data_IF_078770558887
#
_entry.id   IF_078770558887
#
_cell.length_a   1.000
_cell.length_b   1.000
_cell.length_c   1.000
_cell.angle_alpha   90.00
_cell.angle_beta   90.00
_cell.angle_gamma   90.00
#
_symmetry.space_group_name_H-M   'P 1'
#
loop_
_entity.id
_entity.type
_entity.pdbx_description
1 polymer ?
#
# COMPACT_ATOMS: atom_id res chain seq x y z
N UNK A 1 -21.55 6.27 20.53
CA UNK A 1 -20.82 7.03 19.81
C UNK A 1 -20.70 6.19 18.46
N UNK A 2 -21.84 6.66 17.65
CA UNK A 2 -21.80 5.91 16.20
C UNK A 2 -20.65 6.77 15.37
N UNK A 3 -19.81 5.57 14.76
CA UNK A 3 -18.60 6.25 13.75
C UNK A 3 -17.72 4.91 13.20
N UNK A 4 -18.34 4.33 12.73
CA UNK A 4 -17.65 2.89 11.87
C UNK A 4 -18.17 2.91 10.73
N UNK A 5 -18.36 4.15 9.92
CA UNK A 5 -18.73 4.02 8.65
C UNK A 5 -17.49 3.53 7.76
N UNK A 6 -18.48 0.95 7.42
CA UNK A 6 -18.74 0.82 6.51
C UNK A 6 -17.94 2.26 5.05
N UNK A 7 -16.60 2.20 4.89
CA UNK A 7 -15.87 2.62 4.08
C UNK A 7 -15.87 1.48 2.31
N UNK A 8 -16.80 0.83 2.32
CA UNK A 8 -16.95 0.12 1.02
C UNK A 8 -16.45 0.95 -0.01
N UNK A 9 -15.25 1.68 0.24
CA UNK A 9 -14.93 1.99 -1.21
C UNK A 9 -13.02 0.97 -1.38
N UNK A 10 -13.34 -0.06 -2.54
CA UNK A 10 -12.27 -1.32 -2.10
C UNK A 10 -10.70 -0.56 -1.99
N UNK A 11 -10.72 -0.95 -0.90
CA UNK A 11 -8.85 -0.64 -0.46
C UNK A 11 -8.52 -1.42 -1.34
N UNK A 12 -7.51 -0.93 -1.86
CA UNK A 12 -6.55 -1.86 -3.06
C UNK A 12 -4.95 -1.09 -2.84
N UNK A 13 -4.36 -2.28 -3.21
CA UNK A 13 -2.82 -1.92 -2.90
C UNK A 13 -2.46 -0.73 -3.76
N UNK A 14 -1.37 -0.01 -2.78
CA UNK A 14 -0.57 1.48 -3.19
C UNK A 14 0.61 1.56 -2.92
N UNK A 15 1.47 2.08 -3.94
CA UNK A 15 2.72 1.84 -3.80
C UNK A 15 3.12 3.23 -3.72
N UNK A 16 3.86 3.74 -2.41
CA UNK A 16 4.22 4.66 -1.59
C UNK A 16 5.44 5.11 -1.84
N UNK A 17 5.49 6.37 -3.01
CA UNK A 17 7.15 6.34 -2.59
C UNK A 17 7.61 7.41 -1.19
N UNK A 18 8.63 7.47 -0.59
CA UNK A 18 9.04 8.24 0.32
C UNK A 18 10.05 8.79 0.14
N UNK A 19 10.82 9.73 0.74
CA UNK A 19 11.75 10.63 0.88
C UNK A 19 12.81 9.26 1.94
N UNK A 20 14.10 9.09 1.59
CA UNK A 20 15.08 8.29 2.38
C UNK A 20 15.08 8.90 3.87
N UNK A 21 14.51 7.63 5.12
CA UNK A 21 14.64 7.82 6.15
C UNK A 21 16.18 8.80 6.78
N UNK A 22 16.13 9.88 7.34
CA UNK A 22 17.65 10.79 7.48
C UNK A 22 18.02 9.91 8.82
N UNK A 23 19.57 9.91 8.35
CA UNK A 23 20.53 8.80 9.71
C UNK A 23 20.05 7.33 10.21
N UNK A 24 19.88 6.77 9.14
CA UNK A 24 19.95 5.33 9.17
C UNK A 24 19.22 4.23 9.87
N UNK A 25 17.66 5.00 10.02
CA UNK A 25 16.74 4.96 11.31
C UNK A 25 16.07 4.13 10.50
N UNK A 26 15.38 2.48 11.18
CA UNK A 26 14.72 1.51 10.72
C UNK A 26 13.79 1.95 9.69
N UNK A 27 13.64 1.75 8.59
CA UNK A 27 12.85 2.58 7.31
C UNK A 27 11.69 1.97 7.91
N UNK A 28 11.34 0.69 8.14
CA UNK A 28 10.19 0.23 8.51
C UNK A 28 9.03 0.70 9.65
N UNK A 29 9.93 1.27 10.67
CA UNK A 29 9.52 2.29 11.95
C UNK A 29 8.77 3.66 10.90
N UNK A 30 10.02 4.15 10.41
CA UNK A 30 9.62 5.49 9.74
C UNK A 30 8.15 5.24 8.55
N UNK A 31 8.13 4.17 7.76
CA UNK A 31 7.23 4.09 6.81
C UNK A 31 5.56 3.86 8.24
N UNK A 32 5.72 3.08 9.34
CA UNK A 32 4.76 2.74 9.94
C UNK A 32 4.16 4.29 10.84
N UNK A 33 5.19 5.17 10.87
CA UNK A 33 4.59 6.40 11.46
C UNK A 33 3.98 7.20 10.35
N UNK A 34 4.27 7.25 9.11
CA UNK A 34 3.98 8.00 8.23
C UNK A 34 2.26 7.15 7.91
N UNK A 35 2.25 5.93 7.94
CA UNK A 35 0.73 5.42 7.91
C UNK A 35 0.13 5.55 8.82
N UNK A 36 0.71 5.56 9.81
CA UNK A 36 0.20 5.31 11.56
C UNK A 36 -0.69 6.97 11.69
N UNK A 37 -0.08 8.41 10.80
CA UNK A 37 -0.39 9.26 11.20
C UNK A 37 -1.63 9.77 10.06
N UNK A 38 -2.31 8.69 9.42
CA UNK A 38 -3.34 8.91 8.22
C UNK A 38 -4.27 7.65 8.67
N UNK A 39 -4.06 6.52 8.97
CA UNK A 39 -4.65 5.38 9.64
C UNK A 39 -5.33 5.54 10.87
N UNK A 40 -4.63 6.85 11.74
CA UNK A 40 -4.84 7.12 13.47
C UNK A 40 -3.99 6.17 14.36
N UNK A 41 -3.60 5.08 13.98
CA UNK A 41 -2.96 3.71 15.17
C UNK A 41 -1.37 3.12 14.49
N UNK A 42 -0.65 2.54 14.96
CA UNK A 42 0.45 1.92 14.32
C UNK A 42 -0.24 0.40 14.38
N UNK A 43 -1.01 0.31 15.01
CA UNK A 43 -1.55 -1.76 14.88
C UNK A 43 -2.27 -1.29 13.69
N UNK A 44 -2.91 -0.66 12.85
CA UNK A 44 -3.69 -0.41 11.73
C UNK A 44 -2.89 0.16 10.97
N UNK A 45 -1.63 0.84 10.86
CA UNK A 45 -0.39 0.64 10.22
C UNK A 45 0.37 -0.18 9.69
N UNK A 46 0.74 -1.48 10.58
CA UNK A 46 1.09 -2.21 10.22
C UNK A 46 0.22 -3.68 9.63
N UNK A 47 -1.04 -3.61 10.19
CA UNK A 47 -2.24 -4.34 9.22
C UNK A 47 -2.43 -3.89 7.33
N UNK A 48 -2.24 -2.52 7.50
CA UNK A 48 -2.23 -1.56 6.21
C UNK A 48 -0.89 -1.82 5.06
N UNK A 49 0.00 -1.76 6.18
CA UNK A 49 1.54 -2.04 5.35
C UNK A 49 1.78 -3.56 4.39
N UNK A 50 1.74 -3.64 3.18
CA UNK A 50 1.92 -4.85 2.50
C UNK A 50 3.52 -5.10 2.52
N UNK A 51 4.06 -4.13 1.92
CA UNK A 51 5.41 -4.58 1.84
C UNK A 51 6.38 -3.18 1.95
N UNK A 52 7.57 -3.29 2.53
CA UNK A 52 8.55 -1.83 3.06
C UNK A 52 9.65 -2.18 2.14
N UNK A 53 9.63 -1.58 1.04
CA UNK A 53 10.57 -1.19 0.18
C UNK A 53 12.24 -0.50 1.20
N UNK A 54 13.32 -1.49 1.59
CA UNK A 54 14.51 -0.93 2.82
C UNK A 54 15.77 -0.66 1.60
N UNK A 55 15.81 -0.85 0.44
CA UNK A 55 16.78 -1.54 -0.15
C UNK A 55 17.32 -0.68 -1.20
N UNK A 56 16.69 -0.62 -2.59
CA UNK A 56 17.13 0.56 -3.37
C UNK A 56 15.77 1.44 -4.06
N UNK A 57 14.66 1.34 -3.35
CA UNK A 57 13.89 2.12 -3.68
C UNK A 57 12.94 2.68 -1.79
N UNK A 58 13.18 3.81 -1.78
CA UNK A 58 12.75 4.44 -0.36
C UNK A 58 11.06 4.40 -0.33
N UNK A 59 10.56 3.92 0.12
CA UNK A 59 8.90 3.56 -0.42
C UNK A 59 8.39 2.20 0.41
N UNK A 60 7.00 2.29 0.44
CA UNK A 60 6.39 1.20 1.10
C UNK A 60 5.16 1.06 0.27
N UNK A 61 4.36 -0.19 -0.17
CA UNK A 61 3.43 -0.65 0.01
C UNK A 61 2.29 -0.97 0.46
N UNK A 62 1.33 -0.49 0.54
CA UNK A 62 -0.06 -0.93 1.40
C UNK A 62 -1.06 -0.64 1.01
N UNK A 63 -2.50 -1.20 1.82
CA UNK A 63 -3.81 -1.39 1.35
C UNK A 63 -4.49 -0.02 1.81
N UNK A 64 -4.51 0.85 1.37
CA UNK A 64 -5.51 2.22 1.34
C UNK A 64 -6.94 1.99 0.90
N UNK A 65 -7.35 3.12 0.87
CA UNK A 65 -8.84 3.63 0.71
C UNK A 65 -8.19 4.66 -0.40
N UNK A 66 -9.11 4.92 -1.19
CA UNK A 66 -9.19 6.37 -2.08
C UNK A 66 -8.89 7.77 -0.96
N UNK A 67 -9.96 7.40 0.24
CA UNK A 67 -9.31 8.98 0.88
C UNK A 67 -8.14 8.87 2.02
N UNK A 68 -7.78 7.87 2.14
CA UNK A 68 -6.11 7.52 3.07
C UNK A 68 -5.66 7.94 1.77
N UNK A 69 -5.29 7.55 0.53
CA UNK A 69 -4.40 8.06 -0.36
C UNK A 69 -4.77 9.30 -0.59
N UNK A 70 -5.37 10.34 -0.79
CA UNK A 70 -5.42 11.32 -0.87
C UNK A 70 -5.04 12.17 0.60
N UNK A 71 -5.33 11.65 1.47
CA UNK A 71 -4.41 12.37 2.75
C UNK A 71 -2.86 11.90 2.78
N UNK A 72 -2.54 10.81 2.49
CA UNK A 72 -1.10 10.54 1.82
C UNK A 72 -0.75 11.21 1.09
N UNK A 73 -1.30 11.81 -0.11
CA UNK A 73 -0.56 12.51 -1.32
C UNK A 73 -0.69 14.23 -0.87
N UNK A 74 -0.97 14.67 0.38
CA UNK A 74 -0.60 15.72 1.10
C UNK A 74 0.28 16.00 2.27
N UNK A 75 0.54 14.60 2.23
CA UNK A 75 2.17 14.31 3.16
C UNK A 75 3.10 14.59 2.50
N UNK A 76 4.13 15.45 3.12
CA UNK A 76 5.23 16.28 2.52
C UNK A 76 6.21 15.06 2.42
N UNK A 77 6.17 13.86 3.26
CA UNK A 77 7.07 12.71 3.46
C UNK A 77 7.05 11.90 2.47
N UNK A 78 5.50 12.25 1.35
CA UNK A 78 5.30 11.09 0.34
C UNK A 78 5.54 11.98 -0.76
N UNK A 79 6.34 11.64 -2.00
CA UNK A 79 6.76 11.91 -2.60
C UNK A 79 5.61 11.85 -4.15
N UNK A 80 5.06 10.54 -3.71
CA UNK A 80 4.11 9.81 -4.81
C UNK A 80 3.26 8.49 -4.33
N UNK A 81 1.92 8.30 -4.64
CA UNK A 81 1.43 7.57 -4.65
C UNK A 81 1.09 6.80 -6.03
N UNK A 82 1.70 5.70 -5.85
CA UNK A 82 0.51 5.17 -7.40
C UNK A 82 0.02 3.72 -6.71
N UNK A 83 -1.31 3.54 -7.76
CA UNK A 83 -2.02 2.36 -7.61
C UNK A 83 -1.05 1.07 -8.01
N UNK A 84 -1.09 -0.44 -7.14
CA UNK A 84 -0.39 -1.34 -7.48
C UNK A 84 -1.19 -1.73 -8.75
N UNK A 85 -0.85 -1.44 -9.83
CA UNK A 85 -0.85 -2.51 -10.97
C UNK A 85 -0.37 -3.75 -10.95
N UNK A 86 -1.22 -4.92 -10.12
CA UNK A 86 -0.71 -6.34 -10.61
C UNK A 86 -1.51 -6.63 -12.02
N UNK A 87 -0.13 -6.58 -12.38
CA UNK A 87 -0.58 -7.48 -13.71
C UNK A 87 -1.03 -8.40 -13.63
N UNK A 88 -2.68 -8.48 -13.34
CA UNK A 88 -3.07 -9.83 -13.77
C UNK A 88 -2.84 -10.31 -14.66
N UNK A 89 -1.42 -11.14 -14.63
CA UNK A 89 -0.94 -12.18 -15.67
C UNK A 89 -2.36 -12.96 -15.84
N UNK A 90 -3.02 -12.29 -16.92
CA UNK A 90 -3.73 -13.65 -17.90
C UNK A 90 -3.17 -14.88 -17.72
N UNK A 91 -2.65 -15.62 -16.61
CA UNK A 91 -2.64 -17.13 -17.04
C UNK A 91 -3.47 -17.75 -17.54
N UNK A 92 -3.54 -17.89 -19.08
CA UNK A 92 -4.23 -17.78 -20.00
C UNK A 92 -5.48 -19.00 -19.23
N UNK A 93 -6.53 -18.84 -19.11
CA UNK A 93 -7.48 -19.99 -19.07
C UNK A 93 -7.59 -20.72 -20.48
N UNK A 94 -6.23 -21.29 -20.88
CA UNK A 94 -6.36 -22.54 -21.76
C UNK A 94 -6.92 -23.45 -21.03
N UNK A 95 -8.36 -23.18 -20.97
CA UNK A 95 -9.32 -23.97 -20.30
C UNK A 95 -9.66 -25.35 -21.48
N UNK A 96 -8.80 -26.18 -21.70
CA UNK A 96 -9.48 -27.67 -22.36
C UNK A 96 -9.82 -27.40 -23.43
N UNK A 97 -9.40 -28.23 -24.08
CA UNK A 97 -10.18 -29.73 -25.40
C UNK A 97 -8.97 -30.51 -26.31
N UNK A 98 -8.38 -31.41 -25.31
CA UNK A 98 -9.52 -32.74 -25.67
C UNK A 98 -8.78 -33.54 -26.81
N UNK A 99 -8.64 -35.16 -26.49
CA UNK A 99 -8.64 -35.79 -27.86
C UNK A 99 -7.60 -36.38 -27.99
N UNK A 100 -6.83 -37.47 -27.47
CA UNK A 100 -6.80 -38.70 -27.90
C UNK A 100 -6.42 -38.86 -29.47
N UNK A 101 -5.44 -39.31 -30.09
CA UNK A 101 -5.14 -40.74 -30.28
C UNK A 101 -3.25 -40.60 -30.54
#
# INVERSE_FOLDING_TARGET
>A
MAMADENSSSSSIHIIYTEQPPNNEEPKAYHIGILASVLGSEAAAKEALAYSYTNSASGFSAKLTPQQVALLSKDPRVLQVLPNRKMELHSGKNKAIGMLH
#
